data_IF_128405307741
#
_entry.id   IF_128405307741
#
_cell.length_a   1.000
_cell.length_b   1.000
_cell.length_c   1.000
_cell.angle_alpha   90.00
_cell.angle_beta   90.00
_cell.angle_gamma   90.00
#
_symmetry.space_group_name_H-M   'P 1'
#
loop_
_entity.id
_entity.type
_entity.pdbx_description
1 polymer ?
#
# COMPACT_ATOMS: atom_id res chain seq x y z
N UNK A 1 3.13 -5.27 -2.64
CA UNK A 1 1.84 -5.00 -1.73
C UNK A 1 0.96 -5.87 -2.17
N UNK A 2 0.88 -6.38 -3.53
CA UNK A 2 -0.10 -7.26 -4.46
C UNK A 2 -0.51 -8.77 -4.15
N UNK A 3 0.57 -8.88 -3.16
CA UNK A 3 0.35 -10.20 -2.70
C UNK A 3 -1.45 -10.55 -2.23
N UNK A 4 -2.20 -11.94 -2.68
CA UNK A 4 -3.56 -12.12 -2.11
C UNK A 4 -3.70 -12.25 -0.86
N UNK A 5 -3.15 -11.23 0.47
CA UNK A 5 -3.44 -11.19 1.69
C UNK A 5 -4.32 -9.98 1.64
N UNK A 6 -5.80 -10.65 2.13
CA UNK A 6 -7.02 -9.64 2.44
C UNK A 6 -6.80 -9.16 3.76
N UNK A 7 -7.05 -7.13 3.46
CA UNK A 7 -6.66 -6.16 4.74
C UNK A 7 -7.96 -5.81 5.00
N UNK A 8 -8.43 -6.22 6.43
CA UNK A 8 -10.04 -5.69 6.87
C UNK A 8 -9.49 -4.28 7.33
N UNK A 9 -10.28 -2.79 7.62
CA UNK A 9 -9.85 -1.84 7.71
C UNK A 9 -11.59 -1.61 7.55
N UNK A 10 -11.75 -1.01 8.94
CA UNK A 10 -12.85 -0.14 9.47
C UNK A 10 -14.45 -1.06 9.28
N UNK A 11 -14.37 -2.47 9.43
CA UNK A 11 -15.22 -3.56 9.30
C UNK A 11 -15.40 -3.66 7.50
N UNK A 12 -14.62 -3.30 6.28
CA UNK A 12 -14.34 -3.42 5.21
C UNK A 12 -13.50 -4.29 5.13
N UNK A 13 -13.46 -5.70 3.85
CA UNK A 13 -12.17 -6.44 3.38
C UNK A 13 -11.68 -6.26 2.61
N UNK A 14 -10.73 -5.71 2.00
CA UNK A 14 -10.37 -5.18 0.55
C UNK A 14 -9.22 -6.74 0.27
N UNK A 15 -9.41 -7.07 -1.19
CA UNK A 15 -8.46 -8.21 -1.65
C UNK A 15 -6.98 -8.20 -1.14
N UNK A 16 -6.55 -6.96 -1.55
CA UNK A 16 -4.73 -6.98 -1.10
C UNK A 16 -4.61 -5.72 -0.65
N UNK A 17 -3.20 -5.47 -0.06
CA UNK A 17 -2.94 -4.04 0.45
C UNK A 17 -3.31 -2.81 -0.51
N UNK A 18 -2.89 -2.93 -1.78
CA UNK A 18 -3.29 -2.50 -3.20
C UNK A 18 -4.33 -1.39 -2.89
N UNK A 19 -5.48 -2.65 -2.95
CA UNK A 19 -6.85 -1.98 -2.93
C UNK A 19 -7.41 -1.37 -1.93
N UNK A 20 -7.12 -1.48 -0.98
CA UNK A 20 -6.98 -0.26 0.66
C UNK A 20 -6.31 0.85 0.10
N UNK A 21 -5.31 0.88 -0.29
CA UNK A 21 -4.32 2.09 -0.06
C UNK A 21 -4.90 2.80 -1.70
N UNK A 22 -5.56 2.38 -2.60
CA UNK A 22 -5.81 3.03 -3.52
C UNK A 22 -7.41 3.77 -3.41
N UNK A 23 -7.95 2.59 -2.25
CA UNK A 23 -9.29 2.62 -1.83
C UNK A 23 -9.47 4.26 -0.83
N UNK A 24 -8.31 4.58 0.32
CA UNK A 24 -8.09 5.44 0.99
C UNK A 24 -8.25 6.65 -0.15
N UNK A 25 -8.02 6.94 -1.23
CA UNK A 25 -7.83 7.94 -1.72
C UNK A 25 -9.08 8.41 -1.56
N UNK A 26 -10.19 7.71 -2.10
CA UNK A 26 -11.77 7.71 -1.99
C UNK A 26 -12.26 8.38 -0.85
N UNK A 27 -12.16 6.96 0.11
CA UNK A 27 -13.11 6.74 1.13
C UNK A 27 -14.03 8.27 1.64
N UNK A 28 -13.47 9.28 1.72
CA UNK A 28 -14.23 10.22 2.20
C UNK A 28 -14.76 11.02 1.07
N UNK A 29 -14.05 10.85 0.14
CA UNK A 29 -14.96 12.39 -1.15
C UNK A 29 -15.58 11.49 -1.88
N UNK A 30 -15.18 9.96 -2.18
CA UNK A 30 -16.19 9.47 -3.19
C UNK A 30 -16.16 8.04 -2.89
N UNK A 31 -16.88 7.66 -2.10
CA UNK A 31 -17.15 6.14 -1.36
C UNK A 31 -17.93 4.81 -2.44
N UNK A 32 -18.34 5.34 -3.24
CA UNK A 32 -18.70 4.94 -4.25
C UNK A 32 -17.17 4.51 -5.12
N UNK A 33 -16.68 5.59 -5.69
CA UNK A 33 -14.95 4.69 -6.31
C UNK A 33 -14.40 3.67 -5.40
N UNK A 34 -14.49 4.25 -3.79
CA UNK A 34 -13.60 3.26 -2.86
C UNK A 34 -14.26 1.89 -3.10
N UNK A 35 -15.48 1.58 -3.34
CA UNK A 35 -16.29 0.52 -3.51
C UNK A 35 -15.66 -0.13 -4.86
N UNK A 36 -15.54 0.20 -5.91
CA UNK A 36 -15.76 0.08 -7.32
C UNK A 36 -13.98 -0.55 -6.53
N UNK A 37 -13.13 -0.07 -6.59
CA UNK A 37 -11.71 -0.12 -6.42
C UNK A 37 -11.61 -1.50 -5.59
N UNK A 38 -12.12 -1.83 -4.61
CA UNK A 38 -12.52 -3.04 -3.47
C UNK A 38 -13.00 -4.06 -4.32
N UNK A 39 -13.61 -3.33 -5.26
CA UNK A 39 -14.43 -4.95 -6.08
C UNK A 39 -13.64 -5.32 -7.25
N UNK A 40 -12.33 -4.55 -8.07
CA UNK A 40 -11.70 -4.89 -8.85
C UNK A 40 -11.15 -6.38 -8.50
N UNK A 41 -10.69 -6.84 -9.68
CA UNK A 41 -10.26 -8.40 -9.63
C UNK A 41 -9.13 -8.40 -9.62
N UNK A 42 -8.23 -7.38 -9.92
CA UNK A 42 -6.79 -7.61 -9.81
C UNK A 42 -5.96 -6.28 -9.24
N UNK A 43 -4.92 -6.02 -8.34
CA UNK A 43 -4.40 -4.97 -8.30
C UNK A 43 -4.06 -3.79 -9.20
N UNK A 44 -3.92 -4.36 -10.67
CA UNK A 44 -3.52 -3.53 -11.30
C UNK A 44 -4.62 -2.84 -11.64
N UNK A 45 -5.77 -3.63 -11.96
CA UNK A 45 -7.11 -2.88 -12.35
C UNK A 45 -7.75 -2.08 -10.90
N UNK A 46 -7.70 -2.03 -9.56
CA UNK A 46 -7.62 -1.12 -9.01
C UNK A 46 -6.81 0.02 -9.24
N UNK A 47 -5.60 0.02 -9.29
CA UNK A 47 -4.25 1.20 -9.18
C UNK A 47 -5.41 1.54 -10.49
N UNK A 48 -5.54 1.68 -11.89
CA UNK A 48 -5.71 2.06 -13.43
C UNK A 48 -7.10 2.69 -12.80
N UNK A 49 -7.94 2.21 -11.92
CA UNK A 49 -9.30 2.59 -11.89
C UNK A 49 -9.49 4.00 -10.90
N UNK A 50 -8.33 4.03 -9.39
CA UNK A 50 -7.78 5.06 -8.75
C UNK A 50 -7.08 5.70 -9.43
N UNK A 51 -6.15 5.24 -10.68
CA UNK A 51 -5.29 6.72 -11.59
C UNK A 51 -6.50 7.36 -12.31
N UNK A 52 -7.81 6.92 -13.46
CA UNK A 52 -9.03 7.55 -13.81
C UNK A 52 -9.55 8.33 -13.51
N UNK A 53 -9.34 8.25 -11.83
CA UNK A 53 -10.56 9.38 -11.07
C UNK A 53 -9.62 9.81 -10.13
N UNK A 54 -8.21 10.28 -10.16
CA UNK A 54 -7.62 11.05 -9.78
C UNK A 54 -7.57 12.47 -9.28
N UNK A 55 -8.11 12.86 -10.06
CA UNK A 55 -9.31 14.51 -9.91
C UNK A 55 -10.19 14.42 -8.94
N UNK A 56 -10.77 13.50 -8.56
CA UNK A 56 -11.62 13.34 -7.47
C UNK A 56 -10.96 12.53 -5.81
N UNK A 57 -9.75 12.31 -6.11
CA UNK A 57 -9.24 11.87 -4.96
C UNK A 57 -9.38 13.07 -4.00
N UNK A 58 -8.63 12.90 -3.01
CA UNK A 58 -8.90 13.27 -1.57
C UNK A 58 -7.63 15.00 -1.87
N UNK A 59 -7.75 15.89 -1.93
CA UNK A 59 -7.20 17.13 -1.61
C UNK A 59 -5.47 16.67 -1.17
N UNK A 60 -5.63 16.41 0.08
CA UNK A 60 -4.45 16.21 0.95
C UNK A 60 -3.79 14.95 0.69
N UNK A 61 -3.67 14.08 -0.30
CA UNK A 61 -3.17 12.93 -0.61
C UNK A 61 -2.14 12.66 -0.82
N UNK A 62 -1.36 13.51 -1.34
CA UNK A 62 0.26 13.82 -1.94
C UNK A 62 1.12 13.53 -0.19
N UNK A 63 0.35 14.34 0.87
CA UNK A 63 1.01 14.60 1.69
C UNK A 63 0.83 13.40 2.99
N UNK A 64 -0.44 12.51 2.91
CA UNK A 64 -0.87 11.75 3.82
C UNK A 64 -0.73 10.29 2.84
N UNK A 65 -0.51 9.65 1.52
CA UNK A 65 0.01 8.69 0.91
C UNK A 65 1.27 8.07 1.61
N UNK A 66 2.03 8.42 2.53
CA UNK A 66 3.70 7.81 3.03
C UNK A 66 2.65 6.99 4.11
N UNK A 67 1.78 8.01 4.99
CA UNK A 67 1.70 7.37 5.97
C UNK A 67 0.16 6.43 5.89
N UNK A 68 -0.91 6.43 5.06
CA UNK A 68 -1.53 5.42 4.67
C UNK A 68 -0.94 4.20 3.75
N UNK A 69 0.42 4.38 3.39
CA UNK A 69 0.94 2.90 2.78
C UNK A 69 1.37 2.32 4.39
N UNK A 70 2.05 3.05 5.32
CA UNK A 70 2.47 2.77 6.72
C UNK A 70 1.31 1.81 7.54
N UNK A 71 -0.06 2.78 7.18
CA UNK A 71 -1.34 1.99 8.16
C UNK A 71 -1.28 0.38 7.59
N UNK A 72 -1.93 0.81 5.84
CA UNK A 72 -1.97 -0.18 5.50
C UNK A 72 -1.24 -1.88 5.52
N UNK A 73 0.17 -1.24 5.19
CA UNK A 73 1.48 -2.27 5.59
C UNK A 73 0.95 -2.58 6.98
N UNK A 74 0.81 -2.06 8.20
CA UNK A 74 1.08 -2.14 9.79
C UNK A 74 -0.69 -3.64 9.78
N UNK A 75 -1.75 -3.02 9.20
CA UNK A 75 -2.48 -3.97 9.35
C UNK A 75 -2.60 -4.95 8.50
N UNK A 76 -1.89 -5.28 7.75
CA UNK A 76 -1.44 -6.96 6.55
C UNK A 76 -0.86 -7.38 7.47
N UNK A 77 0.37 -7.28 8.07
CA UNK A 77 1.08 -7.36 8.92
C UNK A 77 0.44 -8.22 10.49
N UNK A 78 -0.59 -7.12 11.05
CA UNK A 78 -0.99 -7.80 12.11
C UNK A 78 -2.02 -8.78 11.94
N UNK A 79 -2.64 -8.89 10.89
CA UNK A 79 -3.39 -10.01 10.47
C UNK A 79 -3.27 -10.65 9.76
N UNK A 80 -1.70 -11.02 9.78
CA UNK A 80 -1.28 -12.28 8.63
C UNK A 80 0.15 -12.60 9.57
N UNK A 81 -0.02 -13.65 10.53
CA UNK A 81 1.15 -14.39 11.46
C UNK A 81 2.30 -14.44 10.63
N UNK A 82 2.09 -14.72 9.42
CA UNK A 82 3.06 -15.31 8.79
C UNK A 82 4.08 -14.54 7.94
N UNK A 83 3.15 -13.16 7.44
CA UNK A 83 3.79 -12.13 6.69
C UNK A 83 4.25 -11.61 7.90
N UNK A 84 3.95 -11.56 9.44
CA UNK A 84 4.55 -10.98 10.39
C UNK A 84 6.17 -11.36 10.55
N UNK A 85 6.01 -13.05 10.54
CA UNK A 85 7.07 -13.25 10.69
C UNK A 85 8.23 -13.73 9.39
N UNK A 86 7.83 -12.96 8.54
CA UNK A 86 8.79 -13.60 6.89
C UNK A 86 9.18 -11.66 7.14
N UNK A 87 8.50 -10.84 7.66
CA UNK A 87 9.07 -9.62 7.72
C UNK A 87 10.08 -8.84 9.05
N UNK A 88 9.90 -10.01 10.53
CA UNK A 88 10.83 -10.13 11.32
C UNK A 88 12.09 -10.62 10.78
N UNK A 89 11.75 -11.65 10.07
CA UNK A 89 12.89 -12.34 10.02
C UNK A 89 13.96 -12.04 9.05
N UNK A 90 13.46 -10.58 8.80
CA UNK A 90 15.15 -9.62 7.18
C UNK A 90 15.83 -9.28 9.22
N UNK A 91 15.41 -9.51 10.15
CA UNK A 91 16.21 -8.36 11.13
C UNK A 91 16.20 -6.78 11.21
N UNK A 92 17.91 -6.83 10.85
CA UNK A 92 18.22 -5.33 10.63
C UNK A 92 18.30 -4.99 9.07
N UNK A 93 18.28 -5.97 8.34
CA UNK A 93 18.47 -5.59 7.14
C UNK A 93 17.39 -4.42 6.40
N UNK A 94 18.14 -3.74 5.41
CA UNK A 94 17.63 -2.95 4.75
C UNK A 94 16.64 -3.83 3.66
N UNK A 95 15.37 -2.89 3.60
CA UNK A 95 14.44 -3.31 2.91
C UNK A 95 14.56 -2.35 1.47
N UNK A 96 14.91 -3.17 0.27
CA UNK A 96 14.86 -2.29 -1.14
C UNK A 96 13.34 -2.74 -1.80
N UNK A 97 12.66 -2.04 -2.39
CA UNK A 97 11.99 -2.05 -3.21
C UNK A 97 12.68 -1.90 -5.07
N UNK A 98 13.05 -2.84 -5.48
CA UNK A 98 13.25 -2.18 -6.90
C UNK A 98 12.13 -2.42 -7.62
N UNK A 99 11.79 -1.39 -8.78
CA UNK A 99 10.67 -1.04 -9.50
C UNK A 99 11.53 -0.08 -10.51
N UNK A 100 12.08 0.09 -11.65
CA UNK A 100 12.99 0.77 -12.00
C UNK A 100 11.93 2.13 -13.46
N UNK A 101 10.03 1.73 -12.58
CA UNK A 101 9.38 2.65 -13.27
C UNK A 101 9.00 3.41 -12.45
N UNK A 102 9.40 3.61 -10.81
CA UNK A 102 8.62 4.09 -9.51
C UNK A 102 9.80 4.48 -8.76
N UNK A 103 10.17 5.85 -9.24
CA UNK A 103 10.84 6.17 -8.40
C UNK A 103 10.90 6.77 -6.75
N UNK A 104 9.52 7.14 -6.91
CA UNK A 104 8.94 7.17 -5.60
C UNK A 104 9.09 6.56 -4.36
N UNK A 105 8.32 5.13 -4.96
CA UNK A 105 7.67 3.95 -3.92
C UNK A 105 9.17 3.11 -3.85
N UNK A 106 9.98 2.78 -4.89
CA UNK A 106 11.08 2.02 -5.10
C UNK A 106 12.53 2.94 -5.95
N UNK A 107 13.32 1.83 -6.22
CA UNK A 107 14.59 2.17 -6.72
C UNK A 107 14.85 1.59 -7.85
N UNK A 108 15.56 2.07 -8.76
CA UNK A 108 15.95 1.73 -10.49
C UNK A 108 17.37 0.77 -10.39
N UNK A 109 17.42 0.19 -11.32
CA UNK A 109 18.84 -0.73 -11.60
C UNK A 109 20.06 -0.07 -11.19
N UNK A 110 20.17 1.41 -11.02
CA UNK A 110 21.46 2.07 -10.43
C UNK A 110 21.06 2.28 -8.47
N UNK A 111 20.45 1.99 -7.99
CA UNK A 111 19.92 2.16 -6.94
C UNK A 111 19.55 3.42 -6.47
N UNK A 112 18.71 4.30 -7.44
CA UNK A 112 18.58 5.50 -7.80
C UNK A 112 17.08 5.05 -7.36
N UNK A 113 16.27 6.37 -6.48
CA UNK A 113 14.81 6.62 -5.82
C UNK A 113 14.88 6.74 -4.67
N UNK A 114 13.78 7.08 -3.96
CA UNK A 114 13.45 7.44 -2.90
C UNK A 114 13.06 5.84 -2.07
N UNK A 115 13.04 4.91 -2.26
CA UNK A 115 12.66 3.66 -1.85
C UNK A 115 11.63 3.50 -0.64
N UNK A 116 10.35 4.65 -0.92
CA UNK A 116 9.68 4.78 0.32
C UNK A 116 8.76 3.61 0.89
N UNK A 117 8.81 2.77 0.10
CA UNK A 117 7.82 1.08 0.38
C UNK A 117 8.74 0.58 1.43
N UNK A 118 9.95 0.59 0.72
CA UNK A 118 11.33 -0.10 1.43
C UNK A 118 11.81 0.34 3.28
N UNK A 119 11.27 1.44 2.65
CA UNK A 119 11.82 2.29 4.04
C UNK A 119 10.23 2.06 5.75
N UNK A 120 8.86 2.34 4.58
CA UNK A 120 7.71 1.86 5.27
C UNK A 120 8.04 0.56 6.03
N UNK A 121 8.45 -0.32 5.13
CA UNK A 121 8.35 -1.80 5.74
C UNK A 121 8.98 -1.66 7.12
N UNK A 122 10.83 -1.11 7.06
CA UNK A 122 11.36 -1.07 7.87
C UNK A 122 10.97 -0.51 9.65
N UNK A 123 9.55 0.69 9.12
CA UNK A 123 9.26 1.34 9.86
C UNK A 123 7.57 0.86 10.65
N UNK A 124 7.21 -0.23 9.94
CA UNK A 124 6.25 -1.29 10.13
C UNK A 124 7.30 -2.24 11.11
N UNK A 125 7.92 -2.40 10.32
CA UNK A 125 9.21 -3.69 11.61
C UNK A 125 8.98 -3.52 12.67
N UNK A 126 9.79 -1.83 12.78
CA UNK A 126 9.92 -1.39 14.62
C UNK A 126 8.63 -1.48 15.30
N UNK A 127 7.44 -1.43 14.92
CA UNK A 127 6.19 -1.58 15.66
C UNK A 127 5.13 -2.50 15.74
N UNK A 128 5.87 -4.00 14.93
CA UNK A 128 5.73 -5.24 15.44
C UNK A 128 6.12 -5.75 16.38
#
# INVERSE_FOLDING_TARGET
NDSPYRVVYHGQTYPTATHLFEAMNFLETRPDIAQMICECRTPHDAHRLASQYQASARPDWSSRQLKSMEEVLLLKFRQHADMRKMLLGTGHARIIYSNPDDMFWGVNNADEGQNHLGKALVHVRSKL
#
